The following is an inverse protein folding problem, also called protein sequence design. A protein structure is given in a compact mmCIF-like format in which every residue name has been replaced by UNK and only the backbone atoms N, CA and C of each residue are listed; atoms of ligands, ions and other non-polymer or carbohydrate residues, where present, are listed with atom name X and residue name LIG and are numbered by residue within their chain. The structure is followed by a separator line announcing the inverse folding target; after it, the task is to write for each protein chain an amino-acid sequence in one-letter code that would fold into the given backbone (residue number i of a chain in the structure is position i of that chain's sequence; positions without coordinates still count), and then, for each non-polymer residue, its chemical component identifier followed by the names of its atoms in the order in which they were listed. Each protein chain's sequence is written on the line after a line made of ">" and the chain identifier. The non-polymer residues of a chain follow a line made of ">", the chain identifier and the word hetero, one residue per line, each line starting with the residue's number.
data_IF_271373284257
#
_entry.id   IF_271373284257
#
_cell.length_a   1.000
_cell.length_b   1.000
_cell.length_c   1.000
_cell.angle_alpha   90.00
_cell.angle_beta   90.00
_cell.angle_gamma   90.00
#
_symmetry.space_group_name_H-M   'P 1'
#
loop_
_entity.id
_entity.type
_entity.pdbx_description
1 polymer ?
#
# COMPACT_ATOMS: atom_id res chain seq x y z
N UNK A 1 0.42 -0.81 21.29
CA UNK A 1 1.60 -1.37 20.38
C UNK A 1 2.17 -0.27 19.32
N UNK A 2 3.81 0.05 19.11
CA UNK A 2 4.09 0.79 18.42
C UNK A 2 4.59 0.62 16.78
N UNK A 3 3.49 1.18 16.12
CA UNK A 3 3.50 0.51 14.98
C UNK A 3 3.83 2.07 13.88
N UNK A 4 5.26 2.08 12.98
CA UNK A 4 5.84 3.05 11.97
C UNK A 4 5.34 2.56 10.74
N UNK A 5 4.69 3.78 9.83
CA UNK A 5 4.36 3.56 8.75
C UNK A 5 4.46 4.25 7.62
N UNK A 6 4.70 3.42 6.26
CA UNK A 6 5.67 3.75 5.09
C UNK A 6 5.37 3.23 4.18
N UNK A 7 5.25 3.86 3.01
CA UNK A 7 4.91 3.51 1.56
C UNK A 7 5.41 4.34 0.52
N UNK A 8 5.41 4.26 -0.36
CA UNK A 8 5.86 4.93 -1.96
C UNK A 8 6.93 5.38 -1.53
N UNK A 9 8.07 4.79 -1.47
CA UNK A 9 9.30 4.58 -1.34
C UNK A 9 9.88 4.61 -2.48
N UNK A 10 9.78 3.93 -3.43
CA UNK A 10 10.29 3.90 -4.82
C UNK A 10 11.57 4.21 -4.97
N UNK A 11 12.17 2.68 -3.86
CA UNK A 11 13.55 2.42 -3.82
C UNK A 11 14.49 2.67 -4.98
N UNK A 12 13.76 2.12 -6.16
CA UNK A 12 14.02 2.36 -7.60
C UNK A 12 14.46 3.45 -8.45
N UNK A 13 14.10 4.30 -7.82
CA UNK A 13 14.13 6.11 -8.72
C UNK A 13 14.88 6.94 -7.90
N UNK A 14 15.71 6.06 -6.54
CA UNK A 14 16.72 7.03 -6.86
C UNK A 14 18.14 7.06 -7.62
N UNK A 15 18.33 7.79 -8.46
CA UNK A 15 19.45 7.53 -9.60
C UNK A 15 21.05 7.97 -8.64
N UNK A 16 20.84 8.71 -7.69
CA UNK A 16 22.30 8.45 -6.78
C UNK A 16 22.40 6.93 -6.09
N UNK A 17 21.80 5.91 -6.88
CA UNK A 17 22.22 4.55 -6.75
C UNK A 17 22.75 3.97 -7.56
N UNK A 18 23.60 4.04 -8.93
CA UNK A 18 23.88 3.30 -9.31
C UNK A 18 23.87 1.67 -9.36
N UNK A 19 23.02 1.32 -8.17
CA UNK A 19 23.48 -0.24 -8.46
C UNK A 19 22.93 0.28 -6.52
N UNK A 20 21.12 -0.79 -6.03
CA UNK A 20 20.78 -0.74 -5.37
C UNK A 20 21.55 -1.32 -3.55
N UNK A 21 21.92 -0.80 -2.85
CA UNK A 21 22.18 -0.91 -1.64
C UNK A 21 21.41 -0.91 -0.73
N UNK A 22 21.22 -2.37 0.12
CA UNK A 22 20.49 -2.47 1.19
C UNK A 22 20.98 -1.72 2.63
N UNK A 23 22.46 -1.99 2.13
CA UNK A 23 22.60 -0.91 3.95
C UNK A 23 22.65 0.73 3.72
N UNK A 24 22.58 1.22 2.83
CA UNK A 24 22.40 2.04 2.17
C UNK A 24 20.76 2.78 2.93
N UNK A 25 20.14 1.80 2.35
CA UNK A 25 18.39 1.93 2.13
C UNK A 25 17.72 1.91 3.59
N UNK A 26 18.56 1.00 4.81
CA UNK A 26 18.60 0.51 5.50
C UNK A 26 19.20 1.49 6.75
N UNK A 27 20.07 2.22 6.08
CA UNK A 27 20.59 3.56 6.93
C UNK A 27 19.78 4.48 6.60
N UNK A 28 19.55 5.14 5.93
CA UNK A 28 18.42 6.19 5.31
C UNK A 28 17.31 6.06 5.59
N UNK A 29 16.53 5.37 6.07
CA UNK A 29 15.29 4.79 6.67
C UNK A 29 15.49 4.21 8.10
N UNK A 30 16.83 4.23 8.76
CA UNK A 30 16.71 3.89 9.89
C UNK A 30 16.03 4.33 11.12
N UNK A 31 15.02 5.53 10.75
CA UNK A 31 14.33 5.81 11.83
C UNK A 31 12.97 4.74 11.94
N UNK A 32 12.27 4.23 10.71
CA UNK A 32 11.73 3.31 10.33
C UNK A 32 11.33 2.03 11.34
N UNK A 33 12.92 1.82 12.12
CA UNK A 33 12.80 0.65 12.79
C UNK A 33 12.65 0.84 14.04
N UNK A 34 12.59 1.83 14.52
CA UNK A 34 11.97 2.38 16.05
C UNK A 34 10.65 2.15 16.43
N UNK A 35 10.32 0.74 16.14
CA UNK A 35 8.85 0.31 16.22
C UNK A 35 8.84 -0.78 17.28
N UNK A 36 7.45 -1.44 17.26
CA UNK A 36 7.20 -2.94 17.63
C UNK A 36 7.12 -3.58 16.41
N UNK A 37 6.87 -2.74 15.43
CA UNK A 37 6.26 -3.15 13.83
C UNK A 37 6.42 -2.42 13.12
N UNK A 38 6.96 -2.78 11.50
CA UNK A 38 6.58 -1.63 10.48
C UNK A 38 5.75 -2.25 9.69
N UNK A 39 4.72 -1.43 9.09
CA UNK A 39 3.89 -1.55 8.60
C UNK A 39 4.24 -0.44 6.78
N UNK A 40 4.59 -1.24 5.48
CA UNK A 40 4.74 -0.87 4.49
C UNK A 40 3.93 -1.05 3.24
N UNK A 41 3.01 -0.44 3.44
CA UNK A 41 1.67 -0.45 2.06
C UNK A 41 1.91 -0.04 1.12
N UNK A 42 2.55 -0.57 0.21
CA UNK A 42 3.03 -0.81 -1.23
C UNK A 42 4.02 0.59 -1.59
N UNK A 43 4.65 -0.08 -3.12
CA UNK A 43 5.82 0.99 -3.68
C UNK A 43 6.76 1.22 -2.87
N UNK A 44 6.90 0.04 -2.66
CA UNK A 44 8.26 0.66 -1.96
C UNK A 44 9.95 0.25 -2.96
N UNK A 45 9.91 -0.75 -3.43
CA UNK A 45 10.69 -0.99 -4.49
C UNK A 45 10.59 -2.08 -5.47
N UNK A 46 10.47 -1.92 -7.26
CA UNK A 46 9.90 -2.94 -7.96
C UNK A 46 10.74 -4.03 -8.30
N UNK A 47 11.40 -4.18 -7.58
CA UNK A 47 12.41 -5.54 -7.26
C UNK A 47 12.46 -6.23 -5.76
N UNK A 48 11.59 -7.58 -6.57
CA UNK A 48 11.21 -8.56 -5.18
C UNK A 48 12.93 -8.77 -4.32
N UNK A 49 13.44 -8.98 -5.33
CA UNK A 49 15.35 -8.88 -4.78
C UNK A 49 15.79 -8.12 -3.81
N UNK A 50 15.56 -6.70 -4.56
CA UNK A 50 15.88 -5.81 -3.70
C UNK A 50 15.33 -5.64 -2.26
N UNK A 51 13.97 -6.11 -2.36
CA UNK A 51 12.93 -5.99 -1.05
C UNK A 51 13.39 -6.76 -0.64
N UNK A 52 13.85 -8.30 -0.61
CA UNK A 52 14.17 -9.36 0.23
C UNK A 52 15.71 -8.82 0.84
N UNK A 53 16.62 -8.41 0.53
CA UNK A 53 17.98 -8.06 1.01
C UNK A 53 17.64 -6.69 1.56
N UNK A 54 16.94 -5.96 1.49
CA UNK A 54 16.56 -4.96 2.08
C UNK A 54 15.82 -5.32 3.68
N UNK A 55 14.93 -6.01 3.69
CA UNK A 55 14.03 -6.12 4.75
C UNK A 55 14.65 -7.62 5.94
N UNK A 56 15.95 -8.07 4.89
CA UNK A 56 16.84 -9.09 5.70
C UNK A 56 17.84 -8.25 6.59
N UNK A 57 17.58 -6.78 6.68
CA UNK A 57 18.60 -5.99 7.42
C UNK A 57 17.57 -5.38 8.44
N UNK A 58 16.04 -5.49 8.37
CA UNK A 58 14.95 -5.12 9.49
C UNK A 58 15.00 -5.50 10.22
N UNK A 59 15.58 -5.06 11.70
CA UNK A 59 15.45 -5.38 13.04
C UNK A 59 14.18 -6.04 14.04
N UNK A 60 12.72 -5.67 12.81
CA UNK A 60 10.93 -5.54 13.56
C UNK A 60 10.38 -6.41 12.61
N UNK A 61 9.38 -6.85 13.38
CA UNK A 61 8.60 -7.58 12.32
C UNK A 61 7.71 -6.65 11.44
N UNK A 62 7.79 -7.00 9.78
CA UNK A 62 6.69 -6.13 9.24
C UNK A 62 5.50 -6.88 8.75
N UNK A 63 4.91 -5.45 8.63
CA UNK A 63 3.66 -6.72 7.60
C UNK A 63 3.92 -5.39 6.18
N UNK A 64 3.28 -6.02 5.11
CA UNK A 64 3.92 -5.76 3.53
C UNK A 64 2.81 -6.19 2.77
N UNK A 65 2.50 -5.20 2.21
CA UNK A 65 1.59 -5.50 0.99
C UNK A 65 2.45 -4.75 -0.61
N UNK A 66 2.02 -5.30 -1.47
CA UNK A 66 2.03 -4.64 -3.20
C UNK A 66 1.50 -3.44 -3.45
N UNK A 67 2.18 -2.50 -3.33
CA UNK A 67 1.39 -1.44 -4.82
C UNK A 67 1.46 -1.54 -6.21
N UNK A 68 1.33 -0.54 -6.84
CA UNK A 68 1.14 -0.83 -8.52
C UNK A 68 2.26 -0.68 -8.92
N UNK A 69 3.64 -0.23 -8.70
CA UNK A 69 4.81 -0.41 -9.01
C UNK A 69 5.55 -1.50 -8.68
N UNK A 70 4.94 -2.50 -8.15
CA UNK A 70 5.91 -3.82 -7.53
C UNK A 70 5.57 -4.13 -9.10
N UNK A 71 4.12 -4.54 -9.84
CA UNK A 71 4.23 -5.10 -10.98
C UNK A 71 4.75 -4.59 -12.23
N UNK A 72 5.13 -3.05 -12.33
CA UNK A 72 6.01 -3.01 -13.33
C UNK A 72 7.06 -3.83 -13.90
N UNK A 73 6.93 -3.53 -15.48
CA UNK A 73 8.04 -4.45 -16.42
C UNK A 73 7.68 -5.83 -15.94
N UNK A 74 6.38 -6.24 -15.42
CA UNK A 74 6.22 -7.72 -15.49
C UNK A 74 4.99 -8.07 -15.16
N UNK A 75 4.41 -9.33 -15.66
CA UNK A 75 3.69 -9.53 -15.81
C UNK A 75 2.37 -10.13 -14.56
N UNK A 76 1.58 -9.61 -14.81
CA UNK A 76 0.10 -9.03 -12.99
C UNK A 76 0.07 -10.60 -12.43
N UNK A 77 -0.23 -11.64 -13.78
CA UNK A 77 -0.02 -12.72 -13.07
C UNK A 77 0.77 -13.53 -12.15
N UNK A 78 2.31 -13.26 -12.37
CA UNK A 78 3.23 -13.49 -11.87
C UNK A 78 4.40 -12.80 -10.44
N UNK A 79 3.74 -11.98 -10.45
CA UNK A 79 4.47 -10.75 -9.48
C UNK A 79 4.21 -10.93 -8.20
N UNK A 80 2.97 -11.63 -7.94
CA UNK A 80 2.79 -11.56 -6.76
C UNK A 80 3.38 -12.95 -6.04
N UNK A 81 3.41 -13.84 -7.01
CA UNK A 81 4.50 -14.95 -6.58
C UNK A 81 5.51 -14.97 -7.12
N UNK A 82 6.33 -14.14 -7.40
CA UNK A 82 7.64 -13.72 -7.41
C UNK A 82 8.27 -12.78 -5.75
N UNK A 83 7.44 -12.64 -5.43
CA UNK A 83 7.34 -11.49 -4.96
C UNK A 83 7.54 -12.39 -3.38
N UNK A 84 6.05 -13.41 -2.96
CA UNK A 84 5.87 -14.60 -2.13
C UNK A 84 7.40 -15.39 -1.87
N UNK A 85 7.71 -16.18 -3.21
CA UNK A 85 9.03 -16.93 -3.27
C UNK A 85 10.85 -15.94 -2.86
N UNK A 86 10.23 -14.53 -3.03
CA UNK A 86 11.66 -14.06 -2.03
C UNK A 86 11.76 -13.51 -1.31
N UNK A 87 10.55 -13.38 -0.01
CA UNK A 87 10.01 -13.35 1.26
C UNK A 87 10.07 -14.31 1.69
N UNK A 88 9.33 -15.94 1.77
CA UNK A 88 9.71 -16.61 1.95
C UNK A 88 10.38 -16.94 3.37
N UNK A 89 11.96 -16.71 3.53
CA UNK A 89 12.65 -17.14 4.03
C UNK A 89 12.83 -16.26 5.67
N UNK A 90 12.28 -14.93 5.23
CA UNK A 90 12.43 -13.89 6.27
C UNK A 90 11.30 -14.03 6.92
N UNK A 91 11.58 -15.03 8.10
CA UNK A 91 10.34 -15.16 8.91
C UNK A 91 9.43 -14.28 9.79
N UNK A 92 9.92 -13.03 10.09
CA UNK A 92 9.51 -11.90 10.67
C UNK A 92 9.41 -11.03 9.55
N UNK A 93 9.00 -10.86 8.62
CA UNK A 93 8.16 -10.36 7.27
C UNK A 93 6.46 -11.13 6.74
N UNK A 94 5.42 -10.58 6.74
CA UNK A 94 3.93 -11.18 6.61
C UNK A 94 4.03 -10.25 5.04
N UNK A 95 3.79 -10.91 4.37
CA UNK A 95 3.55 -10.57 2.98
C UNK A 95 1.84 -10.74 2.92
N UNK A 96 0.99 -9.40 2.47
CA UNK A 96 -0.12 -9.93 2.57
C UNK A 96 -0.40 -9.50 1.42
N UNK A 97 -1.71 -10.51 0.39
CA UNK A 97 -2.03 -10.35 -0.56
C UNK A 97 -3.74 -11.01 -0.21
N UNK A 98 -4.48 -10.28 0.07
CA UNK A 98 -6.17 -10.63 0.59
C UNK A 98 -5.78 -12.01 1.26
N UNK A 99 -4.63 -11.59 2.42
CA UNK A 99 -4.47 -12.46 3.72
C UNK A 99 -4.27 -11.30 5.09
N UNK A 100 -4.68 -12.09 5.84
CA UNK A 100 -4.85 -11.65 7.23
C UNK A 100 -4.09 -12.40 8.09
N UNK A 101 -2.92 -11.19 8.95
CA UNK A 101 -2.17 -12.50 10.33
C UNK A 101 -2.53 -11.29 11.86
N UNK A 102 -2.46 -12.23 12.19
CA UNK A 102 -2.27 -11.68 13.90
C UNK A 102 -0.62 -11.32 14.70
N UNK A 103 -0.28 -10.19 14.87
CA UNK A 103 0.84 -10.01 15.37
C UNK A 103 0.38 -9.36 16.54
N UNK A 104 1.13 -9.67 17.57
CA UNK A 104 1.33 -8.82 18.85
C UNK A 104 -0.43 -8.88 19.42
N UNK A 105 -1.32 -9.36 19.27
CA UNK A 105 -2.60 -9.37 19.53
C UNK A 105 -3.56 -8.58 18.76
N UNK A 106 -2.85 -8.15 17.41
CA UNK A 106 -3.17 -7.10 16.46
C UNK A 106 -3.57 -7.69 15.52
N UNK A 107 -4.90 -7.72 14.76
CA UNK A 107 -5.20 -8.44 13.47
C UNK A 107 -4.86 -7.47 12.40
N UNK A 108 -4.01 -7.50 11.43
CA UNK A 108 -3.64 -7.12 9.71
C UNK A 108 -4.18 -7.82 9.00
N UNK A 109 -5.40 -7.20 8.15
CA UNK A 109 -6.18 -7.08 7.10
C UNK A 109 -5.35 -6.72 5.85
N UNK A 110 -4.60 -7.00 4.81
CA UNK A 110 -3.57 -6.93 3.88
C UNK A 110 -4.31 -6.79 2.17
N UNK A 111 -4.39 -6.37 1.39
CA UNK A 111 -4.84 -5.94 0.13
C UNK A 111 -3.98 -5.08 -0.93
N UNK A 112 -3.96 -4.94 -2.26
CA UNK A 112 -3.58 -3.63 -2.86
C UNK A 112 -4.71 -2.81 -2.75
N UNK A 113 -5.86 -3.70 -3.24
CA UNK A 113 -7.16 -2.70 -3.27
C UNK A 113 -7.17 -1.63 -4.59
N UNK A 114 -6.95 -2.50 -5.82
CA UNK A 114 -7.03 -1.91 -7.10
C UNK A 114 -8.49 -0.30 -6.80
N UNK A 115 -8.58 -0.07 -8.15
CA UNK A 115 -9.55 1.44 -8.49
C UNK A 115 -10.87 0.50 -8.69
N UNK A 116 -11.91 1.19 -8.27
CA UNK A 116 -13.35 1.61 -9.27
C UNK A 116 -13.53 2.35 -10.14
N UNK A 117 -12.55 3.05 -10.44
CA UNK A 117 -12.28 4.46 -11.54
C UNK A 117 -13.53 5.13 -11.21
N UNK A 118 -13.92 5.42 -9.59
CA UNK A 118 -15.02 6.45 -9.81
C UNK A 118 -16.28 5.94 -9.61
N UNK A 119 -16.35 4.57 -9.12
CA UNK A 119 -17.89 3.62 -9.34
C UNK A 119 -18.05 3.30 -11.09
N UNK A 120 -16.99 3.02 -11.28
CA UNK A 120 -17.24 2.68 -12.99
C UNK A 120 -17.68 3.64 -14.43
N UNK A 121 -17.13 4.56 -13.69
CA UNK A 121 -17.57 6.07 -14.68
C UNK A 121 -16.47 5.53 -15.61
N UNK A 122 -17.59 5.39 -17.14
CA UNK A 122 -17.06 5.36 -18.30
C UNK A 122 -15.53 6.60 -18.59
N UNK A 123 -16.02 7.84 -18.42
CA UNK A 123 -15.10 8.65 -18.74
C UNK A 123 -13.75 8.64 -17.94
N UNK A 124 -13.92 8.42 -16.67
CA UNK A 124 -12.64 8.48 -15.66
C UNK A 124 -12.21 6.76 -16.74
N UNK A 125 -12.35 5.83 -16.51
CA UNK A 125 -11.97 4.36 -17.23
C UNK A 125 -11.11 5.04 -18.28
N UNK A 126 -11.94 5.88 -19.27
CA UNK A 126 -11.15 5.58 -20.74
C UNK A 126 -9.89 7.06 -20.59
N UNK A 127 -9.67 7.75 -19.59
CA UNK A 127 -8.87 8.66 -19.12
C UNK A 127 -7.99 8.44 -18.45
N UNK A 128 -7.74 7.11 -17.56
CA UNK A 128 -7.33 6.34 -16.71
C UNK A 128 -6.32 5.69 -18.02
N UNK A 129 -6.91 4.52 -18.71
CA UNK A 129 -6.65 3.88 -20.05
C UNK A 129 -5.43 4.59 -20.36
N UNK A 130 -5.88 5.54 -20.93
CA UNK A 130 -5.42 6.45 -21.82
C UNK A 130 -3.41 7.00 -20.89
N UNK A 131 -4.23 7.39 -19.67
CA UNK A 131 -3.05 8.43 -19.19
C UNK A 131 -1.91 7.59 -17.73
N UNK A 132 -2.91 7.15 -17.58
CA UNK A 132 -1.92 6.06 -16.08
C UNK A 132 -1.04 5.45 -16.85
N UNK A 133 0.31 5.40 -16.59
CA UNK A 133 1.29 4.56 -16.76
C UNK A 133 0.89 2.84 -16.45
N UNK A 134 0.18 2.61 -15.35
CA UNK A 134 0.28 0.78 -14.96
C UNK A 134 -1.04 0.44 -16.45
N UNK A 135 -1.20 0.96 -17.20
CA UNK A 135 -2.29 0.41 -18.37
C UNK A 135 -0.67 -0.05 -19.64
N UNK A 136 1.03 0.61 -19.04
CA UNK A 136 1.38 0.49 -20.43
C UNK A 136 2.57 0.03 -19.35
N UNK A 137 2.61 -0.61 -18.30
CA UNK A 137 3.85 -0.97 -17.32
C UNK A 137 3.57 -2.05 -17.11
N UNK A 138 2.44 -2.63 -17.12
CA UNK A 138 2.32 -3.89 -16.40
C UNK A 138 1.56 -4.87 -17.17
N UNK A 139 2.51 -5.60 -17.51
CA UNK A 139 1.69 -6.67 -19.26
C UNK A 139 0.76 -7.77 -18.39
N UNK A 140 -0.41 -7.58 -19.58
CA UNK A 140 -1.49 -7.98 -18.85
C UNK A 140 -2.79 -7.38 -18.02
N UNK A 141 -2.11 -6.08 -17.61
CA UNK A 141 -3.42 -5.44 -17.38
C UNK A 141 -4.66 -4.48 -18.19
N UNK A 142 -5.91 -4.43 -17.65
CA UNK A 142 -6.56 -4.08 -18.38
C UNK A 142 -7.45 -3.60 -17.27
N UNK A 143 -8.63 -1.96 -17.79
CA UNK A 143 -9.79 -1.70 -17.22
C UNK A 143 -10.28 -2.86 -16.50
N UNK A 144 -11.00 -3.70 -17.08
CA UNK A 144 -11.75 -4.53 -17.02
C UNK A 144 -11.01 -5.25 -15.63
N UNK A 145 -9.59 -5.93 -16.24
CA UNK A 145 -9.03 -6.29 -15.12
C UNK A 145 -8.79 -6.16 -14.01
N UNK A 146 -8.22 -4.30 -13.84
CA UNK A 146 -8.27 -3.82 -12.75
C UNK A 146 -9.82 -3.85 -11.60
N UNK A 147 -10.71 -3.70 -12.23
CA UNK A 147 -12.20 -3.83 -11.58
C UNK A 147 -12.49 -4.92 -11.33
N UNK A 148 -12.11 -6.17 -11.97
CA UNK A 148 -12.28 -7.82 -11.38
C UNK A 148 -11.16 -7.81 -9.96
N UNK A 149 -10.01 -7.20 -10.07
CA UNK A 149 -8.94 -7.10 -8.72
C UNK A 149 -9.78 -6.13 -7.37
N UNK A 150 -9.92 -5.40 -7.89
CA UNK A 150 -10.80 -4.32 -7.10
C UNK A 150 -12.57 -5.10 -6.04
N UNK A 151 -13.03 -5.35 -7.06
CA UNK A 151 -14.18 -6.41 -6.68
C UNK A 151 -13.58 -7.45 -5.80
N UNK A 152 -12.64 -8.32 -6.02
CA UNK A 152 -12.40 -9.58 -5.40
C UNK A 152 -11.72 -9.05 -3.98
N UNK A 153 -10.88 -7.83 -3.95
CA UNK A 153 -10.12 -7.61 -3.04
C UNK A 153 -11.36 -7.04 -2.26
N UNK A 154 -11.79 -5.84 -2.65
CA UNK A 154 -12.80 -5.05 -1.65
C UNK A 154 -14.30 -6.58 -1.14
N UNK A 155 -14.34 -7.32 -1.64
CA UNK A 155 -15.01 -8.36 -1.27
C UNK A 155 -14.36 -8.94 -0.46
N UNK A 156 -13.40 -9.57 -0.55
CA UNK A 156 -12.75 -10.15 0.70
C UNK A 156 -12.41 -9.09 1.74
N UNK A 157 -11.79 -8.14 1.79
CA UNK A 157 -11.37 -7.45 2.81
C UNK A 157 -13.16 -6.96 3.61
N UNK A 158 -14.12 -7.08 3.16
CA UNK A 158 -15.69 -6.82 3.70
C UNK A 158 -15.88 -8.21 4.21
N UNK A 159 -15.58 -9.53 4.12
CA UNK A 159 -15.60 -10.59 4.41
C UNK A 159 -14.64 -11.26 5.22
N UNK A 160 -13.65 -10.39 5.22
CA UNK A 160 -12.76 -10.56 6.67
C UNK A 160 -12.79 -10.07 7.85
N UNK A 161 -13.40 -8.44 7.35
CA UNK A 161 -14.09 -7.68 8.75
C UNK A 161 -14.77 -7.99 8.96
N UNK A 162 -15.68 -8.86 8.34
CA UNK A 162 -16.84 -9.41 9.33
C UNK A 162 -16.46 -10.58 10.20
N UNK A 163 -15.60 -11.25 9.92
CA UNK A 163 -15.14 -12.40 11.20
C UNK A 163 -15.13 -11.56 12.52
N UNK A 164 -15.58 -11.72 13.70
CA UNK A 164 -15.31 -11.37 15.03
C UNK A 164 -13.64 -11.67 15.42
N UNK A 165 -13.12 -10.40 16.08
CA UNK A 165 -11.69 -10.22 16.30
C UNK A 165 -11.84 -9.80 17.74
N UNK A 166 -11.20 -10.02 18.77
CA UNK A 166 -11.02 -10.15 20.28
C UNK A 166 -9.97 -8.51 20.09
N UNK A 167 -9.34 -8.52 19.52
CA UNK A 167 -8.07 -7.57 19.48
C UNK A 167 -8.22 -6.30 18.38
N UNK A 168 -7.46 -5.58 18.55
CA UNK A 168 -7.74 -4.06 17.17
C UNK A 168 -7.21 -4.65 16.13
N UNK A 169 -8.32 -4.72 14.72
CA UNK A 169 -7.61 -4.57 13.37
C UNK A 169 -7.35 -3.22 12.89
N UNK A 170 -6.26 -3.94 12.48
CA UNK A 170 -5.86 -2.67 11.15
C UNK A 170 -5.59 -3.19 9.65
N UNK A 171 -6.48 -2.05 8.95
CA UNK A 171 -6.80 -2.61 7.61
C UNK A 171 -5.45 -1.70 6.72
N UNK A 172 -4.36 -2.48 5.62
CA UNK A 172 -3.62 -2.09 5.17
C UNK A 172 -3.81 -2.48 3.76
N UNK A 173 -4.16 -0.98 2.80
CA UNK A 173 -4.32 -1.19 1.41
C UNK A 173 -3.14 -0.08 0.94
N UNK A 174 -3.14 -0.14 -0.67
CA UNK A 174 -1.81 0.54 -1.03
C UNK A 174 -3.18 1.86 -2.18
N UNK A 175 -4.02 1.48 -2.36
CA UNK A 175 -5.26 2.14 -2.97
C UNK A 175 -5.57 3.09 -1.54
N UNK A 176 -6.26 4.72 -2.06
CA UNK A 176 -6.31 4.96 -0.89
C UNK A 176 -8.57 4.54 -0.89
N UNK A 177 -8.79 4.67 0.91
CA UNK A 177 -10.25 4.20 0.64
C UNK A 177 -11.34 5.39 0.72
N UNK A 178 -10.72 6.44 0.79
CA UNK A 178 -11.46 7.38 0.75
C UNK A 178 -11.20 8.56 -0.07
N UNK A 179 -12.23 9.49 -0.61
CA UNK A 179 -11.73 10.66 -1.65
C UNK A 179 -10.86 11.63 -0.63
N UNK A 180 -11.68 11.29 0.50
CA UNK A 180 -10.63 12.79 1.82
C UNK A 180 -8.53 12.38 1.74
N UNK A 181 -8.40 11.22 1.18
CA UNK A 181 -6.83 11.10 1.04
C UNK A 181 -6.27 11.72 0.16
N UNK A 182 -7.21 12.45 -0.64
CA UNK A 182 -6.06 13.11 -2.07
C UNK A 182 -6.50 14.33 -1.90
N UNK A 183 -5.30 15.20 -2.21
CA UNK A 183 -5.50 16.52 -2.49
C UNK A 183 -5.19 16.67 -4.28
N UNK A 184 -3.98 16.43 -5.01
CA UNK A 184 -3.61 17.23 -6.06
C UNK A 184 -4.62 16.57 -7.15
N UNK A 185 -5.25 15.01 -7.61
CA UNK A 185 -5.95 14.59 -8.25
C UNK A 185 -7.77 15.45 -8.10
N UNK A 186 -7.63 15.68 -7.05
CA UNK A 186 -9.04 15.88 -6.52
C UNK A 186 -9.90 16.76 -7.72
N UNK A 187 -11.02 16.44 -7.94
CA UNK A 187 -11.97 16.88 -9.13
C UNK A 187 -11.12 16.67 -10.47
N UNK A 188 -10.27 15.76 -10.77
CA UNK A 188 -9.93 15.37 -11.96
C UNK A 188 -10.16 13.84 -12.48
N UNK A 189 -10.75 13.72 -13.72
CA UNK A 189 -11.18 12.11 -13.60
C UNK A 189 -10.17 11.19 -13.19
N UNK A 190 -8.66 11.89 -13.17
CA UNK A 190 -7.24 10.98 -13.33
C UNK A 190 -7.44 10.68 -11.93
N UNK A 191 -8.58 11.34 -10.86
CA UNK A 191 -8.47 10.73 -9.50
C UNK A 191 -9.11 9.34 -9.12
N UNK A 192 -10.27 9.11 -9.85
CA UNK A 192 -10.91 7.94 -9.91
C UNK A 192 -9.81 6.66 -10.07
N UNK A 193 -8.37 6.61 -10.28
CA UNK A 193 -6.96 5.82 -10.58
C UNK A 193 -6.64 5.57 -9.03
N UNK A 194 -6.51 6.65 -8.39
CA UNK A 194 -6.16 6.81 -7.30
C UNK A 194 -6.66 6.28 -6.03
N UNK A 195 -8.16 6.19 -6.29
CA UNK A 195 -8.70 6.61 -4.59
C UNK A 195 -10.19 5.75 -5.01
N UNK A 196 -10.83 4.86 -3.86
CA UNK A 196 -12.10 4.65 -4.00
C UNK A 196 -13.00 4.92 -2.58
N UNK A 197 -14.37 5.13 -2.79
CA UNK A 197 -14.91 5.21 -1.70
C UNK A 197 -15.79 4.21 -1.02
N UNK A 198 -15.02 3.63 -0.21
CA UNK A 198 -15.07 2.57 0.94
C UNK A 198 -15.80 3.09 1.93
N UNK A 199 -16.04 4.44 2.66
CA UNK A 199 -16.67 5.11 3.73
C UNK A 199 -17.70 4.32 4.25
N UNK A 200 -18.65 3.61 3.57
CA UNK A 200 -19.77 3.08 3.92
C UNK A 200 -19.06 1.40 4.45
N UNK A 201 -18.46 0.86 3.78
CA UNK A 201 -17.64 -0.51 4.06
C UNK A 201 -17.01 -0.09 6.09
N UNK A 202 -16.01 1.12 5.45
CA UNK A 202 -15.23 1.63 6.86
C UNK A 202 -16.42 2.04 7.97
N UNK A 203 -17.59 2.76 8.34
CA UNK A 203 -18.69 2.95 9.05
C UNK A 203 -19.21 1.33 9.60
N UNK A 204 -19.38 0.09 8.41
CA UNK A 204 -20.25 -0.85 8.88
C UNK A 204 -19.50 -1.30 10.00
N UNK A 205 -17.65 -1.72 9.41
CA UNK A 205 -16.79 -2.82 10.59
C UNK A 205 -16.11 -1.96 11.33
N UNK A 206 -15.84 -0.39 11.02
CA UNK A 206 -14.90 0.35 11.98
C UNK A 206 -13.62 -0.17 12.81
N UNK A 207 -12.83 -1.12 11.62
CA UNK A 207 -11.03 -1.03 11.88
C UNK A 207 -10.71 -0.13 12.56
N UNK A 208 -9.95 -0.55 13.57
CA UNK A 208 -9.12 0.85 14.29
C UNK A 208 -8.08 1.96 13.92
N UNK A 209 -7.94 1.09 12.63
CA UNK A 209 -6.85 1.84 11.80
C UNK A 209 -6.81 1.30 10.59
N UNK A 210 -7.01 2.44 9.34
CA UNK A 210 -6.85 2.32 8.15
C UNK A 210 -5.56 2.53 7.30
N UNK A 211 -4.57 2.17 6.97
CA UNK A 211 -3.13 2.88 6.77
C UNK A 211 -3.33 2.54 5.10
N UNK A 212 -2.95 3.17 3.93
CA UNK A 212 -2.87 3.50 2.53
C UNK A 212 -1.67 3.89 2.47
N UNK A 213 -1.19 4.29 0.82
CA UNK A 213 -0.42 5.02 -0.21
C UNK A 213 -0.77 5.21 -1.22
N UNK A 214 -0.33 5.53 -2.35
CA UNK A 214 -0.69 6.00 -3.87
C UNK A 214 -1.06 6.79 -4.25
N UNK A 215 -1.01 8.00 -2.95
CA UNK A 215 -1.82 9.33 -3.71
C UNK A 215 -0.47 10.07 -3.75
N UNK A 216 0.63 9.74 -3.00
CA UNK A 216 1.90 10.74 -2.98
C UNK A 216 1.56 11.98 -2.12
N UNK A 217 0.21 11.78 -1.48
CA UNK A 217 -0.29 12.97 -0.27
C UNK A 217 -0.81 12.28 1.31
N UNK A 218 -0.17 12.99 2.05
CA UNK A 218 0.07 12.68 3.64
C UNK A 218 -1.46 12.86 4.09
N UNK A 219 -2.06 11.66 4.79
CA UNK A 219 -3.44 12.45 5.53
C UNK A 219 -3.24 11.89 6.79
N UNK A 220 -3.96 12.33 8.02
CA UNK A 220 -4.55 11.73 9.29
C UNK A 220 -5.59 11.87 9.25
N UNK A 221 -6.46 11.58 9.29
CA UNK A 221 -8.17 11.95 9.74
C UNK A 221 -8.90 10.50 9.97
N UNK A 222 -10.46 10.69 10.62
CA UNK A 222 -11.67 9.51 10.79
C UNK A 222 -12.57 9.60 10.10
N UNK A 223 -12.70 8.28 9.85
CA UNK A 223 -14.21 8.35 9.61
C UNK A 223 -14.81 7.30 10.87
N UNK A 224 -15.80 7.38 11.45
CA UNK A 224 -16.55 7.42 12.33
C UNK A 224 -15.57 6.86 13.32
N UNK A 225 -14.96 5.56 14.13
CA UNK A 225 -13.94 5.43 14.71
C UNK A 225 -12.83 4.61 14.57
N UNK A 226 -12.77 4.78 12.91
CA UNK A 226 -11.09 4.38 12.24
C UNK A 226 -11.04 5.45 11.91
N UNK A 227 -9.27 5.68 12.23
CA UNK A 227 -8.71 6.56 11.92
C UNK A 227 -7.56 5.99 10.68
N UNK A 228 -7.66 6.82 9.33
CA UNK A 228 -6.86 6.20 8.32
C UNK A 228 -5.95 7.18 8.14
N UNK A 229 -4.81 6.86 7.91
CA UNK A 229 -3.54 7.44 7.89
C UNK A 229 -2.86 7.09 6.50
N UNK A 230 -1.66 7.89 6.10
CA UNK A 230 -0.66 7.99 4.94
C UNK A 230 0.47 8.12 5.17
N UNK A 231 1.55 7.61 5.43
CA UNK A 231 2.97 8.42 5.18
C UNK A 231 3.64 8.15 3.81
N UNK A 232 3.76 8.85 2.91
CA UNK A 232 4.28 8.40 1.68
C UNK A 232 5.78 9.11 1.60
N UNK A 233 6.73 8.44 0.97
CA UNK A 233 7.44 9.15 0.51
C UNK A 233 8.03 9.92 -0.67
N UNK A 234 6.64 9.05 -1.78
CA UNK A 234 6.97 10.07 -3.00
C UNK A 234 7.88 9.97 -3.64
N UNK A 235 8.27 10.68 -4.70
CA UNK A 235 9.08 10.74 -5.93
C UNK A 235 10.56 11.75 -4.91
N UNK A 236 11.82 11.66 -5.48
CA UNK A 236 12.42 12.86 -5.47
C UNK A 236 12.30 14.14 -5.26
N UNK A 237 11.11 14.37 -6.53
CA UNK A 237 11.13 15.61 -7.16
C UNK A 237 9.66 16.21 -6.08
N UNK A 238 8.98 15.70 -5.42
CA UNK A 238 7.86 15.81 -4.69
C UNK A 238 8.12 16.14 -3.46
N UNK A 239 6.80 16.69 -2.74
CA UNK A 239 6.66 17.30 -1.85
C UNK A 239 6.70 16.41 -0.45
N UNK A 240 6.13 15.29 -0.73
CA UNK A 240 5.86 14.13 0.20
C UNK A 240 7.22 13.63 0.20
N UNK A 241 8.44 13.59 -0.75
CA UNK A 241 9.62 13.00 -0.64
C UNK A 241 10.25 14.26 0.79
N UNK A 242 10.07 15.22 0.34
CA UNK A 242 11.15 16.55 1.04
C UNK A 242 10.74 16.31 2.71
N UNK A 243 9.24 16.04 2.97
CA UNK A 243 8.80 16.70 4.34
C UNK A 243 8.96 15.12 5.05
N UNK A 244 8.76 13.53 4.18
CA UNK A 244 8.99 12.08 4.76
C UNK A 244 10.03 12.47 6.04
N UNK A 245 9.79 12.16 7.14
CA UNK A 245 9.69 11.45 8.51
C UNK A 245 9.15 9.83 8.72
N UNK A 246 9.56 9.50 9.61
CA UNK A 246 8.86 8.33 10.54
C UNK A 246 7.75 8.35 11.19
N UNK A 247 6.78 7.91 10.67
CA UNK A 247 5.37 8.37 11.29
C UNK A 247 5.14 7.05 12.28
N UNK A 248 4.86 7.02 13.35
CA UNK A 248 4.45 6.42 14.69
C UNK A 248 2.95 6.44 14.58
N UNK A 249 1.82 5.12 15.26
CA UNK A 249 0.33 5.51 15.63
C UNK A 249 0.36 4.12 17.06
N UNK A 250 0.13 4.10 18.18
CA UNK A 250 0.22 3.60 18.83
C UNK A 250 -1.46 3.12 18.34
N UNK A 251 -1.79 1.11 18.93
CA UNK A 251 -2.46 0.67 18.61
C UNK A 251 -2.89 -0.19 20.07
#
# INVERSE_FOLDING_TARGET
>A
MKINIASDLHLETYDWIPKFSPRKASHMFSGLFSCDLLVLAGDIVGSPRWLSEWLSLCPVPVVYILGNHEYYGKRLERTESAFRHMLNDLTHVHFLNRESVVVNGVRFVGATLWSDFDGENPLVMEECQEKIKDFRQVEGITVAKVLDLFYEERGWIDSELSVPFAGPTVVVTHYAPSPQSQSVFHGSLLGGAFVTDLEDMILKHQPNLWIHGHTHDNCDYTIGRTRVVSNQGGYGWEEAYKVFRPLSVEI
#
